data_IF_588566317182
#
_entry.id   IF_588566317182
#
_cell.length_a   1.000
_cell.length_b   1.000
_cell.length_c   1.000
_cell.angle_alpha   90.00
_cell.angle_beta   90.00
_cell.angle_gamma   90.00
#
_symmetry.space_group_name_H-M   'P 1'
#
loop_
_entity.id
_entity.type
_entity.pdbx_description
1 polymer ?
#
# COMPACT_ATOMS: atom_id res chain seq x y z
N UNK A 1 -13.11 -12.59 -8.47
CA UNK A 1 -13.45 -12.16 -7.41
C UNK A 1 -12.81 -11.09 -6.55
N UNK A 2 -14.01 -10.59 -5.41
CA UNK A 2 -13.84 -9.05 -5.06
C UNK A 2 -12.32 -9.47 -4.79
N UNK A 3 -11.65 -8.07 -4.65
CA UNK A 3 -10.25 -7.71 -4.29
C UNK A 3 -10.67 -7.53 -2.31
N UNK A 4 -11.28 -7.33 -1.48
CA UNK A 4 -11.34 -7.63 -0.39
C UNK A 4 -11.45 -8.74 0.44
N UNK A 5 -11.87 -10.24 -0.17
CA UNK A 5 -11.84 -11.52 -0.35
C UNK A 5 -10.88 -12.13 -0.87
N UNK A 6 -9.67 -11.72 -1.79
CA UNK A 6 -8.32 -12.00 -2.04
C UNK A 6 -7.69 -11.46 -0.66
N UNK A 7 -7.58 -9.98 -0.40
CA UNK A 7 -6.95 -9.64 0.83
C UNK A 7 -6.91 -10.27 1.95
N UNK A 8 -8.07 -11.39 1.79
CA UNK A 8 -8.72 -12.31 3.30
C UNK A 8 -7.92 -13.42 3.33
N UNK A 9 -7.48 -13.34 2.36
CA UNK A 9 -6.88 -15.22 1.84
C UNK A 9 -5.96 -15.46 2.71
N UNK A 10 -5.36 -16.62 3.39
CA UNK A 10 -4.10 -17.18 3.73
C UNK A 10 -3.44 -17.49 2.69
N UNK A 11 -1.77 -17.52 2.88
CA UNK A 11 -1.23 -17.33 1.72
C UNK A 11 -0.92 -18.47 0.86
N UNK A 12 -1.90 -19.80 1.39
CA UNK A 12 -1.69 -21.19 0.78
C UNK A 12 -2.98 -21.12 -0.25
N UNK A 13 -4.29 -20.23 -0.10
CA UNK A 13 -5.34 -19.90 -0.90
C UNK A 13 -4.98 -18.80 -1.74
N UNK A 14 -4.08 -17.73 -1.65
CA UNK A 14 -3.80 -16.49 -2.53
C UNK A 14 -2.79 -17.11 -3.25
N UNK A 15 -1.27 -18.13 -2.82
CA UNK A 15 -0.94 -18.75 -3.95
C UNK A 15 -1.55 -19.61 -4.98
N UNK A 16 -2.57 -19.89 -5.04
CA UNK A 16 -3.45 -20.65 -5.72
C UNK A 16 -4.45 -19.94 -7.15
N UNK A 17 -4.16 -18.46 -6.90
CA UNK A 17 -4.76 -17.55 -7.64
C UNK A 17 -3.46 -16.61 -8.16
N UNK A 18 -2.11 -16.65 -7.83
CA UNK A 18 -0.86 -15.90 -8.59
C UNK A 18 -0.63 -16.91 -9.51
N UNK A 19 0.04 -16.15 -10.31
CA UNK A 19 1.20 -16.97 -11.12
C UNK A 19 2.53 -16.76 -10.66
N UNK A 20 3.14 -17.72 -10.33
CA UNK A 20 4.44 -17.32 -9.20
C UNK A 20 5.45 -17.85 -10.30
N UNK A 21 6.57 -16.93 -10.55
CA UNK A 21 7.96 -16.59 -11.28
C UNK A 21 9.04 -17.11 -10.49
N UNK A 22 9.82 -17.94 -10.47
CA UNK A 22 11.42 -18.09 -9.68
C UNK A 22 12.16 -17.09 -10.97
N UNK A 23 13.35 -16.61 -10.50
CA UNK A 23 14.05 -16.29 -11.64
C UNK A 23 15.38 -16.19 -10.35
N UNK A 24 16.93 -16.10 -11.22
CA UNK A 24 18.04 -15.56 -10.48
C UNK A 24 17.86 -14.30 -10.15
N UNK A 25 18.14 -14.06 -8.94
CA UNK A 25 18.82 -12.48 -8.45
C UNK A 25 19.47 -11.84 -9.00
N UNK A 26 19.10 -10.80 -9.51
CA UNK A 26 20.39 -9.91 -9.79
C UNK A 26 20.60 -9.20 -8.81
N UNK A 27 22.23 -8.59 -8.52
CA UNK A 27 22.69 -7.47 -7.56
C UNK A 27 23.97 -8.11 -7.21
N UNK A 28 24.74 -7.24 -6.90
CA UNK A 28 26.52 -7.25 -6.21
C UNK A 28 25.91 -8.84 -5.13
N UNK A 29 26.45 -10.32 -5.16
CA UNK A 29 26.45 -11.23 -4.76
C UNK A 29 27.34 -12.24 -5.21
N UNK A 30 27.91 -13.05 -4.28
CA UNK A 30 28.57 -13.94 -4.66
C UNK A 30 28.84 -15.06 -5.26
N UNK A 31 29.33 -16.17 -5.99
CA UNK A 31 28.89 -17.04 -6.79
C UNK A 31 28.01 -18.02 -6.52
N UNK A 32 27.83 -18.44 -5.03
CA UNK A 32 26.36 -18.85 -4.65
C UNK A 32 25.06 -18.44 -5.14
N UNK A 33 25.03 -17.20 -5.05
CA UNK A 33 23.78 -16.16 -5.28
C UNK A 33 23.75 -15.94 -7.09
N UNK A 34 24.56 -16.29 -7.53
CA UNK A 34 24.34 -16.19 -8.69
C UNK A 34 24.09 -17.72 -9.80
N UNK A 35 24.04 -19.12 -8.60
CA UNK A 35 23.32 -20.33 -9.14
C UNK A 35 22.19 -20.65 -8.70
N UNK A 36 21.83 -20.22 -8.00
CA UNK A 36 20.25 -20.30 -7.15
C UNK A 36 19.23 -19.06 -7.23
N UNK A 37 18.01 -19.68 -7.88
CA UNK A 37 16.74 -18.79 -8.18
C UNK A 37 15.94 -18.59 -6.96
N UNK A 38 16.48 -17.64 -6.39
CA UNK A 38 15.67 -17.39 -4.86
C UNK A 38 14.95 -16.50 -4.71
N UNK A 39 15.04 -15.53 -6.32
CA UNK A 39 13.59 -13.79 -6.23
C UNK A 39 13.19 -15.04 -6.96
N UNK A 40 11.68 -14.58 -6.08
CA UNK A 40 10.37 -15.09 -6.21
C UNK A 40 9.62 -14.05 -6.95
N UNK A 41 8.64 -13.83 -8.08
CA UNK A 41 7.38 -12.49 -8.60
C UNK A 41 6.68 -13.78 -8.63
N UNK A 42 5.29 -12.46 -8.02
CA UNK A 42 4.02 -13.25 -8.07
C UNK A 42 3.16 -12.10 -9.15
N UNK A 43 2.00 -12.64 -9.76
CA UNK A 43 1.56 -11.90 -10.47
C UNK A 43 0.04 -12.37 -10.26
N UNK A 44 -1.00 -11.57 -9.81
CA UNK A 44 -2.39 -11.67 -9.51
C UNK A 44 -3.04 -11.15 -10.75
N UNK A 45 -3.04 -12.36 -11.79
CA UNK A 45 -3.18 -11.62 -13.44
C UNK A 45 -5.14 -11.22 -13.63
N UNK A 46 -5.63 -11.20 -12.62
CA UNK A 46 -7.34 -10.72 -13.08
C UNK A 46 -7.11 -9.51 -12.53
N UNK A 47 -6.25 -8.70 -11.63
CA UNK A 47 -6.08 -7.02 -11.82
C UNK A 47 -4.89 -6.85 -11.91
N UNK A 48 -3.81 -7.51 -12.61
CA UNK A 48 -2.64 -6.73 -13.74
C UNK A 48 -1.30 -6.58 -12.02
N UNK A 49 -2.24 -7.32 -10.59
CA UNK A 49 -0.83 -6.38 -9.67
C UNK A 49 0.26 -7.66 -9.52
N UNK A 50 1.41 -7.50 -9.59
CA UNK A 50 2.55 -7.86 -9.09
C UNK A 50 3.43 -7.18 -7.85
N UNK A 51 4.00 -8.26 -7.20
CA UNK A 51 5.29 -8.03 -6.42
C UNK A 51 6.45 -9.08 -6.47
N UNK A 52 7.45 -8.93 -6.21
CA UNK A 52 8.37 -9.55 -6.34
C UNK A 52 9.65 -9.35 -4.64
N UNK A 53 10.28 -10.76 -4.20
CA UNK A 53 11.22 -10.44 -3.24
C UNK A 53 12.58 -11.46 -3.43
N UNK A 54 13.24 -10.64 -3.34
CA UNK A 54 14.64 -11.39 -3.37
C UNK A 54 15.60 -11.28 -2.10
N UNK A 55 15.32 -10.62 -1.05
CA UNK A 55 15.98 -10.12 0.01
C UNK A 55 17.12 -11.24 0.37
N UNK A 56 15.92 -12.62 1.02
CA UNK A 56 16.28 -13.42 1.58
C UNK A 56 17.36 -14.85 1.05
N UNK A 57 17.68 -15.76 1.64
CA UNK A 57 18.67 -16.66 1.07
C UNK A 57 17.46 -17.38 0.70
N UNK A 58 16.79 -17.85 1.57
CA UNK A 58 15.17 -18.90 1.41
C UNK A 58 14.12 -18.05 0.32
N UNK A 59 13.98 -19.17 -0.72
CA UNK A 59 12.99 -19.08 -1.39
C UNK A 59 11.74 -19.18 -0.56
N UNK A 60 11.00 -19.65 0.01
CA UNK A 60 10.23 -19.77 0.71
C UNK A 60 9.91 -18.82 1.38
N UNK A 61 11.03 -17.83 2.12
CA UNK A 61 10.75 -16.69 3.30
C UNK A 61 10.30 -15.15 2.10
N UNK A 62 11.31 -15.29 0.80
CA UNK A 62 10.84 -14.54 -0.09
C UNK A 62 9.23 -14.67 -0.78
N UNK A 63 8.99 -16.08 -1.53
CA UNK A 63 7.80 -15.88 -1.72
C UNK A 63 6.85 -15.19 -0.56
N UNK A 64 6.69 -15.79 0.74
CA UNK A 64 5.66 -14.96 1.70
C UNK A 64 5.66 -13.22 1.52
N UNK A 65 7.30 -12.88 1.64
CA UNK A 65 7.33 -11.62 1.42
C UNK A 65 6.80 -10.74 0.47
N UNK A 66 6.81 -11.45 -1.12
CA UNK A 66 6.12 -11.21 -2.44
C UNK A 66 4.92 -11.10 -2.11
N UNK A 67 4.21 -12.39 -1.45
CA UNK A 67 2.52 -12.56 -1.34
C UNK A 67 2.48 -11.04 0.00
N UNK A 68 2.84 -11.31 0.77
CA UNK A 68 2.86 -9.68 1.79
C UNK A 68 3.02 -8.37 0.60
N UNK A 69 3.76 -8.34 0.05
CA UNK A 69 4.20 -7.12 -0.47
C UNK A 69 2.90 -7.19 -1.92
N UNK A 70 2.25 -8.12 -2.27
CA UNK A 70 1.66 -8.23 -3.52
C UNK A 70 0.28 -7.38 -2.87
N UNK A 71 0.02 -7.92 -1.78
CA UNK A 71 -1.47 -7.74 -1.03
C UNK A 71 -1.52 -5.91 -1.03
N UNK A 72 0.00 -5.22 -0.15
CA UNK A 72 -0.26 -4.54 -0.17
C UNK A 72 -0.60 -3.55 -1.71
N UNK A 73 0.34 -4.00 -2.69
CA UNK A 73 0.15 -3.49 -3.86
C UNK A 73 -0.88 -3.51 -4.40
N UNK A 74 -2.37 -4.68 -4.31
CA UNK A 74 -3.64 -4.78 -4.45
C UNK A 74 -4.47 -3.58 -3.76
N UNK A 75 -4.11 -3.24 -2.30
CA UNK A 75 -5.10 -2.57 -1.62
C UNK A 75 -4.41 -1.29 -1.97
N UNK A 76 -3.35 -0.41 -2.24
CA UNK A 76 -2.53 0.29 -2.88
C UNK A 76 -3.15 1.08 -4.50
N UNK A 77 -3.79 -0.42 -5.23
CA UNK A 77 -3.93 -0.46 -6.95
C UNK A 77 -5.32 -0.08 -7.17
N UNK A 78 -5.97 -1.06 -6.14
CA UNK A 78 -7.48 -1.61 -6.67
C UNK A 78 -8.28 -0.64 -5.73
N UNK A 79 -9.28 0.15 -6.24
CA UNK A 79 -10.65 0.47 -5.69
C UNK A 79 -12.03 0.08 -5.78
N UNK A 80 -12.73 -0.22 -4.35
CA UNK A 80 -13.99 -0.54 -4.46
C UNK A 80 -14.82 0.49 -4.19
N UNK A 81 -16.20 0.20 -3.57
CA UNK A 81 -16.81 0.88 -3.05
C UNK A 81 -16.65 1.23 -1.88
N UNK A 82 -17.00 1.99 -1.25
CA UNK A 82 -16.51 2.16 0.36
C UNK A 82 -17.24 1.55 1.34
N UNK A 83 -16.34 0.58 1.95
CA UNK A 83 -17.00 -0.14 2.88
C UNK A 83 -16.66 0.36 4.34
N UNK A 84 -17.64 0.33 5.51
CA UNK A 84 -17.71 0.86 7.31
C UNK A 84 -16.12 0.19 7.39
N UNK A 85 -15.49 1.45 7.95
CA UNK A 85 -14.12 1.86 8.89
C UNK A 85 -14.34 0.07 9.83
N UNK A 86 -13.11 -0.14 9.80
CA UNK A 86 -12.68 -1.69 10.38
C UNK A 86 -12.67 -0.28 11.94
N UNK A 87 -13.58 -1.21 13.26
CA UNK A 87 -13.94 -0.19 14.37
C UNK A 87 -12.14 0.09 14.83
N UNK A 88 -11.24 -0.74 14.98
CA UNK A 88 -10.05 -0.69 15.93
C UNK A 88 -8.64 -0.30 14.83
N UNK A 89 -7.52 0.16 15.49
CA UNK A 89 -6.45 0.39 14.67
C UNK A 89 -5.54 -0.98 14.71
N UNK A 90 -5.71 -0.83 13.41
CA UNK A 90 -4.87 -2.46 12.78
C UNK A 90 -3.21 -1.64 12.93
N UNK A 91 -2.46 -2.79 13.80
CA UNK A 91 -0.84 -2.86 13.39
C UNK A 91 -0.12 -2.88 11.98
N UNK A 92 1.17 -2.39 11.94
CA UNK A 92 1.40 -2.28 10.39
C UNK A 92 1.75 -3.80 10.13
N UNK A 93 2.34 -4.72 10.86
CA UNK A 93 2.67 -6.02 10.89
C UNK A 93 1.54 -6.98 10.78
N UNK A 94 0.39 -6.98 11.06
CA UNK A 94 -1.05 -7.27 11.25
C UNK A 94 -0.94 -8.21 10.01
N UNK A 95 -1.56 -9.31 9.37
CA UNK A 95 -2.27 -9.63 8.54
C UNK A 95 -3.27 -9.28 7.77
N UNK A 96 -4.35 -8.47 8.17
CA UNK A 96 -5.66 -7.63 8.37
C UNK A 96 -5.11 -6.14 7.66
N UNK A 97 -3.67 -5.47 7.88
CA UNK A 97 -3.27 -4.31 7.37
C UNK A 97 -3.64 -4.04 5.94
N UNK A 98 -3.33 -4.64 5.31
CA UNK A 98 -3.33 -4.63 3.77
C UNK A 98 -4.87 -4.09 3.30
N UNK A 99 -6.10 -4.98 3.87
CA UNK A 99 -7.43 -4.89 4.15
C UNK A 99 -7.57 -3.58 4.62
N UNK A 100 -7.43 -3.16 5.79
CA UNK A 100 -7.96 -1.86 6.82
C UNK A 100 -7.15 -0.57 5.90
N UNK A 101 -5.89 -0.55 5.15
CA UNK A 101 -5.34 -0.19 3.96
C UNK A 101 -6.30 0.34 2.72
N UNK A 102 -6.84 -0.37 2.59
CA UNK A 102 -7.40 -0.78 1.21
C UNK A 102 -8.95 0.07 1.51
N UNK A 103 -9.27 -0.30 2.75
CA UNK A 103 -10.86 0.41 2.60
C UNK A 103 -10.11 1.79 3.31
N UNK A 104 -9.31 2.29 3.90
CA UNK A 104 -8.95 3.59 3.88
C UNK A 104 -8.79 4.57 2.75
N UNK A 105 -8.11 3.81 1.73
CA UNK A 105 -8.12 4.35 -0.01
C UNK A 105 -9.42 4.36 -0.26
N UNK A 106 -10.24 3.42 -0.06
CA UNK A 106 -11.66 3.83 -1.18
C UNK A 106 -12.37 4.84 -0.34
N UNK A 107 -12.15 5.02 0.90
CA UNK A 107 -13.25 6.09 1.47
C UNK A 107 -12.55 7.67 0.90
N UNK A 108 -11.01 7.41 1.57
CA UNK A 108 -10.56 9.01 0.86
C UNK A 108 -10.69 9.38 -0.35
N UNK A 109 -10.78 8.02 -1.65
CA UNK A 109 -11.09 8.42 -3.10
C UNK A 109 -12.53 8.66 -2.97
N UNK A 110 -13.64 7.90 -2.39
CA UNK A 110 -14.49 8.65 -2.48
C UNK A 110 -14.99 10.32 -1.75
N UNK A 111 -14.01 10.12 -0.84
CA UNK A 111 -14.14 11.88 -0.39
C UNK A 111 -13.43 13.21 -1.93
N UNK A 112 -12.61 12.34 -2.74
CA UNK A 112 -11.86 13.27 -3.30
C UNK A 112 -10.26 13.10 -3.21
N UNK A 113 -9.89 12.70 -1.86
CA UNK A 113 -8.77 12.78 -0.92
C UNK A 113 -8.65 13.59 -0.12
N UNK A 114 -9.98 14.35 0.57
CA UNK A 114 -10.20 15.34 1.46
C UNK A 114 -10.39 14.23 3.37
N UNK A 115 -9.17 14.11 3.20
CA UNK A 115 -9.01 13.60 4.59
C UNK A 115 -9.85 14.04 6.13
N UNK A 116 -10.55 15.04 5.84
CA UNK A 116 -11.06 15.56 7.12
C UNK A 116 -12.65 15.43 6.43
N UNK A 117 -12.98 14.91 6.20
CA UNK A 117 -14.49 14.18 5.24
C UNK A 117 -14.47 13.02 5.54
N UNK A 118 -13.13 12.38 5.08
CA UNK A 118 -12.87 10.73 5.27
C UNK A 118 -12.90 10.33 6.67
N UNK A 119 -12.35 11.61 7.35
CA UNK A 119 -12.29 11.31 9.07
C UNK A 119 -13.75 11.39 9.71
N UNK A 120 -14.27 12.25 8.96
CA UNK A 120 -15.76 12.09 9.30
C UNK A 120 -16.37 11.36 9.25
N UNK A 121 -16.56 10.45 8.20
CA UNK A 121 -17.19 9.63 7.72
C UNK A 121 -16.86 7.78 8.27
N UNK A 122 -15.65 7.61 8.59
CA UNK A 122 -14.53 7.11 9.91
C UNK A 122 -14.92 7.30 11.24
N UNK A 123 -15.50 8.30 11.91
CA UNK A 123 -15.74 8.78 12.70
C UNK A 123 -14.47 8.79 13.53
N UNK A 124 -13.58 9.35 13.57
CA UNK A 124 -12.21 9.70 13.87
C UNK A 124 -12.27 11.26 13.76
N UNK A 125 -10.90 11.53 14.23
CA UNK A 125 -10.20 13.07 14.27
C UNK A 125 -9.41 12.68 12.93
N UNK A 126 -9.48 14.19 12.13
CA UNK A 126 -8.76 14.46 11.31
C UNK A 126 -6.97 13.85 11.74
N UNK A 127 -6.88 14.88 12.99
CA UNK A 127 -5.41 14.11 13.40
C UNK A 127 -5.16 12.93 13.53
N UNK A 128 -6.41 11.56 13.99
CA UNK A 128 -6.24 10.60 14.06
C UNK A 128 -6.04 9.85 12.52
N UNK A 129 -6.52 10.61 11.65
CA UNK A 129 -6.29 9.47 10.42
C UNK A 129 -5.05 9.79 9.84
N UNK A 130 -4.64 11.18 10.12
CA UNK A 130 -3.40 11.54 9.37
C UNK A 130 -2.46 11.12 10.26
N UNK A 131 -2.57 10.68 11.69
CA UNK A 131 -1.68 9.76 12.35
C UNK A 131 -1.44 8.17 12.14
N UNK A 132 -2.19 7.79 11.53
CA UNK A 132 -2.43 6.38 11.26
C UNK A 132 -2.26 5.75 9.76
N UNK A 133 -2.21 7.15 8.79
CA UNK A 133 -1.71 7.14 7.91
C UNK A 133 -0.05 7.44 7.73
N UNK A 134 0.48 8.53 8.73
CA UNK A 134 1.75 8.25 8.55
C UNK A 134 2.61 7.45 9.42
N UNK A 135 1.68 6.68 10.30
CA UNK A 135 2.80 5.52 10.50
C UNK A 135 3.10 4.08 9.36
N UNK A 136 2.44 4.50 8.50
CA UNK A 136 3.16 3.46 7.26
C UNK A 136 3.88 4.45 5.60
N UNK A 137 5.19 4.14 5.78
CA UNK A 137 5.63 5.40 4.42
C UNK A 137 5.17 5.19 2.92
N UNK A 138 4.65 4.05 2.93
CA UNK A 138 4.37 3.33 1.68
C UNK A 138 2.65 3.98 1.38
N UNK A 139 2.11 3.97 1.94
CA UNK A 139 0.65 4.49 2.04
C UNK A 139 0.50 6.05 2.40
N UNK A 140 1.82 6.62 3.11
CA UNK A 140 1.91 8.28 3.34
C UNK A 140 2.41 8.66 2.10
N UNK A 141 3.49 8.10 1.15
CA UNK A 141 3.93 7.94 -0.35
C UNK A 141 2.77 8.32 -1.42
N UNK A 142 2.10 7.21 -1.30
CA UNK A 142 1.08 6.77 -2.18
C UNK A 142 0.26 8.06 -2.13
N UNK A 143 -0.16 8.40 -1.05
CA UNK A 143 -1.51 8.98 -0.93
C UNK A 143 -0.78 10.60 -1.19
N UNK A 144 0.63 11.39 -1.17
CA UNK A 144 0.97 12.16 -1.06
C UNK A 144 1.16 12.57 -2.95
N UNK A 145 1.24 11.33 -3.78
CA UNK A 145 1.89 11.28 -4.90
C UNK A 145 0.45 11.60 -5.61
N UNK A 146 -0.88 11.12 -5.09
CA UNK A 146 -2.36 10.94 -5.72
C UNK A 146 -3.22 12.04 -5.32
N UNK A 147 -2.98 12.31 -4.27
CA UNK A 147 -3.50 13.57 -3.35
C UNK A 147 -2.75 14.57 -2.58
N UNK A 148 -1.74 15.12 -3.35
CA UNK A 148 -0.94 16.37 -2.96
C UNK A 148 -1.62 17.38 -2.76
N UNK A 149 -2.49 17.79 -2.78
CA UNK A 149 -3.15 19.01 -2.22
C UNK A 149 -3.50 18.55 -0.28
N UNK A 150 -3.80 17.16 -0.41
CA UNK A 150 -4.34 17.12 1.21
C UNK A 150 -3.40 16.66 1.46
N UNK A 151 -2.21 16.00 1.34
CA UNK A 151 -0.77 15.57 2.09
C UNK A 151 0.17 15.91 1.93
N UNK A 152 0.75 17.44 1.17
CA UNK A 152 1.95 17.83 1.68
C UNK A 152 2.52 17.70 2.66
N UNK A 153 3.78 17.49 2.85
CA UNK A 153 4.39 18.08 4.31
C UNK A 153 4.21 19.58 4.21
N UNK A 154 3.61 20.05 5.48
CA UNK A 154 3.36 21.33 6.19
C UNK A 154 4.43 22.32 6.00
N UNK A 155 5.95 21.63 5.51
CA UNK A 155 7.38 22.30 5.27
C UNK A 155 7.28 23.37 4.31
N UNK A 156 7.22 22.23 2.73
CA UNK A 156 6.50 22.90 1.47
C UNK A 156 5.37 23.86 1.34
N UNK A 157 4.15 23.31 1.97
CA UNK A 157 3.24 24.41 1.97
C UNK A 157 2.93 25.98 2.27
N UNK A 158 4.52 26.52 2.95
CA UNK A 158 4.66 27.49 3.15
C UNK A 158 4.99 28.82 2.13
N UNK A 159 5.86 28.06 1.17
CA UNK A 159 6.48 28.93 0.24
C UNK A 159 5.44 29.18 -1.07
N UNK A 160 4.52 28.38 -1.38
CA UNK A 160 3.49 28.44 -2.14
C UNK A 160 2.61 29.60 -1.61
N UNK A 161 2.31 29.84 -0.69
CA UNK A 161 0.90 30.76 -0.05
C UNK A 161 2.09 32.41 -0.06
N UNK A 162 3.43 32.27 -0.22
CA UNK A 162 4.09 33.34 -0.08
C UNK A 162 3.84 34.13 -1.66
N UNK A 163 4.15 33.52 -2.69
CA UNK A 163 3.76 33.59 -3.54
C UNK A 163 2.81 34.15 -4.66
N UNK A 164 1.14 34.05 -3.90
CA UNK A 164 0.33 34.15 -4.20
C UNK A 164 -0.46 35.74 -3.53
N UNK A 165 0.76 36.09 -1.94
CA UNK A 165 0.51 37.38 -1.72
C UNK A 165 1.26 38.06 -1.99
N UNK A 166 2.34 37.90 -2.85
CA UNK A 166 3.56 39.40 -3.36
C UNK A 166 3.03 39.78 -4.82
N UNK A 167 1.63 39.32 -5.44
CA UNK A 167 1.19 39.58 -6.48
C UNK A 167 -0.09 40.35 -6.59
N UNK A 168 -0.67 40.68 -5.39
CA UNK A 168 -1.69 42.35 -4.87
C UNK A 168 -0.88 43.21 -4.65
N UNK A 169 0.09 44.15 -4.86
CA UNK A 169 0.34 45.33 -4.68
C UNK A 169 0.57 46.40 -5.81
#
# INVERSE_FOLDING_TARGET
MERDAILTLDDAALSRLVKLEFTRGSGNGGQKRNKTSTAVRVVLVEYGVEASDCTERSQHRNRAEALRKLRMNLALKVRCSPLPPPRNRVALTAPEYPLYAARLLDNLADCGGDYRRAAEKWGVSPTSLLKNVGRDPVLYKWLNDNYPKYFIRTGEAVAEKTEEKGMEQ
#
